data_IF_411349459363
#
_entry.id   IF_411349459363
#
_cell.length_a   1.000
_cell.length_b   1.000
_cell.length_c   1.000
_cell.angle_alpha   90.00
_cell.angle_beta   90.00
_cell.angle_gamma   90.00
#
_symmetry.space_group_name_H-M   'P 1'
#
loop_
_entity.id
_entity.type
_entity.pdbx_description
1 polymer ?
#
# COMPACT_ATOMS: atom_id res chain seq x y z
N UNK A 1 -48.33 68.79 9.92
CA UNK A 1 -48.08 67.82 8.92
C UNK A 1 -46.06 66.91 8.66
N UNK A 2 -46.54 65.79 9.04
CA UNK A 2 -45.44 65.15 9.23
C UNK A 2 -45.36 63.95 7.88
N UNK A 3 -44.42 63.86 7.50
CA UNK A 3 -44.05 63.10 6.38
C UNK A 3 -43.38 61.63 6.84
N UNK A 4 -43.88 60.28 7.04
CA UNK A 4 -43.53 59.15 6.98
C UNK A 4 -42.76 58.38 5.87
N UNK A 5 -41.06 58.19 5.88
CA UNK A 5 -40.24 57.94 5.37
C UNK A 5 -40.54 56.19 5.82
N UNK A 6 -41.10 55.15 5.31
CA UNK A 6 -41.35 53.96 4.61
C UNK A 6 -39.55 53.45 4.78
N UNK A 7 -38.90 52.76 5.29
CA UNK A 7 -37.77 52.09 5.17
C UNK A 7 -38.34 50.63 4.67
N UNK A 8 -37.87 50.09 3.16
CA UNK A 8 -38.21 48.81 3.03
C UNK A 8 -36.59 48.18 2.98
N UNK A 9 -36.59 46.99 4.08
CA UNK A 9 -35.49 46.38 4.45
C UNK A 9 -35.56 45.37 3.55
N UNK A 10 -34.89 45.29 2.45
CA UNK A 10 -34.21 44.12 1.51
C UNK A 10 -33.72 43.27 2.01
N UNK A 11 -34.38 41.89 2.38
CA UNK A 11 -33.57 41.22 3.24
C UNK A 11 -32.88 40.05 1.82
N UNK A 12 -31.86 40.40 1.36
CA UNK A 12 -31.16 39.42 0.17
C UNK A 12 -31.31 38.30 1.02
N UNK A 13 -31.72 36.81 0.81
CA UNK A 13 -31.19 35.84 1.24
C UNK A 13 -30.41 34.96 0.44
N UNK A 14 -29.16 35.25 0.92
CA UNK A 14 -28.13 34.30 -0.28
C UNK A 14 -28.28 33.45 0.19
N UNK A 15 -29.40 32.46 -0.95
CA UNK A 15 -29.35 30.99 -0.71
C UNK A 15 -27.42 30.60 -0.91
N UNK A 16 -27.15 30.34 -0.22
CA UNK A 16 -25.62 29.21 -0.16
C UNK A 16 -26.44 27.99 -0.63
N UNK A 17 -25.74 27.66 -1.50
CA UNK A 17 -25.30 26.50 -2.53
C UNK A 17 -24.44 25.55 -1.61
N UNK A 18 -24.88 25.10 -1.03
CA UNK A 18 -24.07 23.70 -0.35
C UNK A 18 -23.84 22.85 -1.49
N UNK A 19 -22.81 23.56 -2.31
CA UNK A 19 -22.34 22.33 -2.99
C UNK A 19 -21.67 20.88 -2.01
N UNK A 20 -22.47 19.84 -2.41
CA UNK A 20 -21.45 18.86 -1.63
C UNK A 20 -20.22 19.16 -1.60
N UNK A 21 -19.36 18.42 -0.42
CA UNK A 21 -17.88 18.59 -0.18
C UNK A 21 -17.37 17.40 -0.83
N UNK A 22 -17.38 17.36 -1.52
CA UNK A 22 -16.42 15.89 -2.22
C UNK A 22 -15.06 16.08 -1.53
N UNK A 23 -14.89 14.72 -1.33
CA UNK A 23 -13.69 14.34 -0.75
C UNK A 23 -12.64 14.51 -1.67
N UNK A 24 -11.46 15.58 -1.88
CA UNK A 24 -10.24 15.68 -2.72
C UNK A 24 -9.15 14.47 -2.81
N UNK A 25 -9.39 13.98 -3.73
CA UNK A 25 -8.19 13.23 -3.99
C UNK A 25 -7.19 13.50 -3.84
N UNK A 26 -6.36 13.86 -3.28
CA UNK A 26 -4.72 14.23 -3.04
C UNK A 26 -3.76 13.20 -3.53
N UNK A 27 -3.83 12.08 -2.81
CA UNK A 27 -3.02 10.85 -3.29
C UNK A 27 -3.68 10.43 -4.36
N UNK A 28 -2.74 9.97 -5.22
CA UNK A 28 -3.32 9.05 -6.50
C UNK A 28 -2.16 8.22 -6.91
N UNK A 29 -2.09 6.95 -5.79
CA UNK A 29 -0.92 5.80 -6.23
C UNK A 29 -1.24 4.80 -6.73
N UNK A 30 -0.73 4.06 -7.50
CA UNK A 30 -0.16 2.32 -8.05
C UNK A 30 1.31 2.27 -7.40
N UNK A 31 0.88 0.74 -7.24
CA UNK A 31 1.70 -0.36 -6.70
C UNK A 31 2.70 -0.93 -7.63
N UNK A 32 3.94 -0.89 -7.36
CA UNK A 32 4.94 -1.57 -8.16
C UNK A 32 5.69 -2.68 -7.56
N UNK A 33 5.00 -3.65 -7.60
CA UNK A 33 5.28 -5.14 -7.04
C UNK A 33 6.54 -5.78 -7.71
N UNK A 34 7.47 -5.97 -7.72
CA UNK A 34 8.91 -6.37 -8.10
C UNK A 34 9.02 -8.33 -7.31
N UNK A 35 8.35 -8.92 -6.24
CA UNK A 35 8.43 -9.61 -5.94
C UNK A 35 7.40 -10.71 -7.12
N UNK A 36 8.50 -11.75 -7.63
CA UNK A 36 8.15 -12.76 -8.67
C UNK A 36 8.02 -12.20 -10.07
N UNK A 37 8.49 -10.77 -10.51
CA UNK A 37 8.46 -10.20 -11.26
C UNK A 37 7.07 -9.61 -11.84
N UNK A 38 6.40 -9.40 -10.50
CA UNK A 38 4.57 -9.26 -10.85
C UNK A 38 4.49 -7.98 -11.94
N UNK A 39 5.40 -6.72 -11.51
CA UNK A 39 5.20 -5.57 -12.22
C UNK A 39 6.43 -5.25 -12.83
N UNK A 40 7.40 -5.48 -12.06
CA UNK A 40 8.83 -5.23 -12.42
C UNK A 40 9.98 -5.42 -11.90
N UNK A 41 11.01 -5.66 -12.18
CA UNK A 41 11.30 -6.00 -13.79
C UNK A 41 10.35 -6.93 -14.58
N UNK A 42 9.61 -7.05 -15.76
CA UNK A 42 9.43 -7.86 -16.85
C UNK A 42 10.94 -9.04 -16.80
N UNK A 43 10.11 -10.69 -16.53
CA UNK A 43 11.30 -11.80 -16.80
C UNK A 43 12.15 -11.60 -18.17
N UNK A 44 11.97 -11.27 -18.95
CA UNK A 44 12.53 -10.91 -20.47
C UNK A 44 14.00 -9.87 -19.89
N UNK A 45 13.38 -8.66 -19.08
CA UNK A 45 14.37 -7.94 -18.39
C UNK A 45 15.36 -8.15 -17.32
N UNK A 46 15.40 -9.27 -17.00
CA UNK A 46 15.61 -9.82 -15.76
C UNK A 46 17.78 -9.57 -16.33
N UNK A 47 18.42 -9.27 -15.54
CA UNK A 47 19.86 -8.80 -15.74
C UNK A 47 20.37 -8.36 -16.84
N UNK A 48 19.29 -7.22 -17.61
CA UNK A 48 19.57 -6.08 -18.79
C UNK A 48 19.50 -4.37 -18.21
N UNK A 49 19.98 -4.31 -17.54
CA UNK A 49 19.62 -2.88 -16.94
C UNK A 49 19.29 -1.73 -17.93
N UNK A 50 19.43 -1.71 -19.05
CA UNK A 50 18.76 -0.94 -19.92
C UNK A 50 17.36 -1.42 -20.85
N UNK A 51 17.29 -2.46 -20.17
CA UNK A 51 15.63 -2.64 -21.04
C UNK A 51 15.13 -2.35 -19.24
N UNK A 52 15.66 -2.72 -17.94
CA UNK A 52 15.12 -2.81 -17.07
C UNK A 52 14.29 -0.72 -16.58
N UNK A 53 15.54 -0.27 -17.23
CA UNK A 53 15.26 1.46 -17.44
C UNK A 53 14.22 1.86 -17.97
N UNK A 54 14.21 1.00 -19.28
CA UNK A 54 13.23 1.62 -20.81
C UNK A 54 11.89 1.22 -20.25
N UNK A 55 11.86 -0.29 -19.28
CA UNK A 55 10.29 -0.37 -18.76
C UNK A 55 9.97 0.87 -17.59
N UNK A 56 10.82 0.90 -16.39
CA UNK A 56 10.48 1.76 -15.90
C UNK A 56 10.18 3.38 -16.35
N UNK A 57 10.69 3.73 -16.89
CA UNK A 57 10.74 4.89 -18.14
C UNK A 57 8.91 4.98 -18.52
N UNK A 58 9.11 3.89 -19.11
CA UNK A 58 7.41 3.71 -19.83
C UNK A 58 6.18 3.60 -18.89
N UNK A 59 6.89 3.36 -17.57
CA UNK A 59 5.63 2.72 -16.76
C UNK A 59 5.73 4.22 -16.04
N UNK A 60 6.43 4.69 -15.86
CA UNK A 60 6.14 5.85 -14.79
C UNK A 60 5.45 7.51 -16.06
N UNK A 61 5.99 7.08 -17.12
CA UNK A 61 4.80 7.80 -18.30
C UNK A 61 3.60 7.40 -18.49
N UNK A 62 3.21 6.41 -18.28
CA UNK A 62 1.56 5.68 -18.76
C UNK A 62 1.22 6.25 -17.37
N UNK A 63 1.41 5.98 -16.26
CA UNK A 63 0.82 6.62 -14.98
C UNK A 63 0.89 7.72 -14.84
N UNK A 64 2.26 8.49 -15.29
CA UNK A 64 1.57 10.01 -14.95
C UNK A 64 0.41 10.80 -16.13
N UNK A 65 0.33 9.93 -17.36
CA UNK A 65 -0.53 10.12 -18.37
C UNK A 65 -1.72 9.83 -17.97
N UNK A 66 -2.14 9.34 -16.73
CA UNK A 66 -3.36 8.79 -16.15
C UNK A 66 -3.92 9.86 -14.83
N UNK A 67 -2.78 10.81 -14.74
CA UNK A 67 -2.83 11.37 -13.46
C UNK A 67 -2.62 10.70 -12.18
N UNK A 68 -1.86 9.78 -12.13
CA UNK A 68 -1.24 9.12 -10.91
C UNK A 68 -0.08 10.10 -10.47
N UNK A 69 -0.01 10.50 -9.13
CA UNK A 69 1.04 11.53 -8.50
C UNK A 69 1.68 10.40 -7.52
N UNK A 70 1.76 9.11 -7.39
CA UNK A 70 2.65 8.70 -6.42
C UNK A 70 2.93 6.93 -7.16
N UNK A 71 4.01 6.44 -6.69
CA UNK A 71 4.29 5.25 -6.46
C UNK A 71 4.68 4.71 -5.35
N UNK A 72 3.91 3.31 -5.05
CA UNK A 72 4.77 2.26 -4.04
C UNK A 72 5.40 1.67 -4.70
N UNK A 73 6.64 1.64 -4.74
CA UNK A 73 7.80 0.60 -5.16
C UNK A 73 7.92 -0.28 -4.23
N UNK A 74 7.85 -1.39 -4.47
CA UNK A 74 8.56 -2.40 -3.48
C UNK A 74 10.05 -2.69 -3.68
N UNK A 75 10.80 -2.25 -3.44
CA UNK A 75 12.49 -2.30 -3.24
C UNK A 75 13.03 -3.48 -2.27
N UNK A 76 12.29 -4.01 -1.20
CA UNK A 76 12.80 -5.12 -0.27
C UNK A 76 11.61 -6.50 -0.32
N UNK A 77 11.61 -7.23 -1.50
CA UNK A 77 10.45 -7.90 -1.43
C UNK A 77 10.97 -9.71 -0.61
N UNK A 78 12.10 -9.50 -0.62
CA UNK A 78 12.25 -10.97 0.28
C UNK A 78 13.68 -10.84 1.10
N UNK A 79 13.73 -10.49 1.96
CA UNK A 79 15.05 -10.15 2.57
C UNK A 79 16.20 -9.72 1.37
N UNK A 80 16.41 -8.94 0.65
CA UNK A 80 16.86 -9.12 -0.66
C UNK A 80 16.46 -7.02 -0.90
N UNK A 81 17.51 -6.82 -1.50
CA UNK A 81 17.58 -5.34 -1.96
C UNK A 81 17.54 -5.12 -3.74
N UNK A 82 16.76 -4.11 -3.93
CA UNK A 82 16.62 -3.56 -5.34
C UNK A 82 16.88 -2.03 -5.63
N UNK A 83 18.18 -1.90 -4.53
CA UNK A 83 18.79 -0.99 -4.33
C UNK A 83 20.33 -1.26 -3.79
N UNK A 84 21.20 -0.15 -4.53
CA UNK A 84 22.53 -1.16 -3.78
C UNK A 84 22.84 -0.78 -2.26
N UNK A 85 22.90 -1.82 -1.97
CA UNK A 85 22.89 -2.29 -0.41
C UNK A 85 24.49 -2.57 -0.11
N UNK A 86 24.53 -2.72 1.73
CA UNK A 86 26.14 -2.85 1.79
C UNK A 86 24.92 -3.93 3.00
N UNK A 87 24.11 -4.11 3.47
CA UNK A 87 23.23 -4.90 4.21
C UNK A 87 22.28 -6.16 3.90
N UNK A 88 22.21 -5.79 2.76
CA UNK A 88 21.51 -7.26 2.11
C UNK A 88 21.81 -6.95 0.96
N UNK A 89 21.77 -8.50 0.41
CA UNK A 89 22.21 -8.80 -1.06
C UNK A 89 21.21 -8.21 -2.60
N UNK A 90 21.80 -7.83 -3.34
CA UNK A 90 21.01 -7.03 -4.49
C UNK A 90 20.16 -8.67 -5.07
N UNK A 91 18.76 -8.05 -5.12
CA UNK A 91 17.67 -8.91 -5.32
C UNK A 91 17.90 -10.13 -6.80
N UNK A 92 17.72 -11.34 -6.94
CA UNK A 92 17.63 -11.89 -7.83
C UNK A 92 16.76 -11.35 -8.86
N UNK A 93 15.46 -10.87 -8.28
CA UNK A 93 14.25 -10.61 -9.10
C UNK A 93 14.70 -9.40 -10.27
N UNK A 94 16.02 -8.83 -9.89
CA UNK A 94 16.35 -7.62 -10.69
C UNK A 94 17.56 -8.37 -11.24
N UNK A 95 18.22 -9.06 -11.10
CA UNK A 95 19.43 -9.55 -11.80
C UNK A 95 19.33 -11.21 -12.33
N UNK A 96 18.56 -12.21 -11.86
CA UNK A 96 18.14 -13.14 -11.80
C UNK A 96 18.91 -14.28 -10.93
N UNK A 97 19.99 -13.60 -10.36
CA UNK A 97 20.48 -14.36 -9.06
C UNK A 97 20.81 -13.61 -7.86
N UNK A 98 20.35 -14.10 -6.82
CA UNK A 98 20.47 -12.78 -5.79
C UNK A 98 22.39 -12.80 -5.42
N UNK A 99 22.63 -11.72 -5.04
CA UNK A 99 23.71 -11.27 -4.41
C UNK A 99 24.85 -11.37 -5.41
N UNK A 100 24.26 -10.90 -6.69
CA UNK A 100 24.99 -11.26 -8.06
C UNK A 100 24.80 -10.55 -9.13
N UNK A 101 25.56 -10.07 -9.87
CA UNK A 101 24.92 -8.88 -10.53
C UNK A 101 25.19 -9.24 -11.90
N UNK A 102 26.16 -10.22 -12.36
CA UNK A 102 26.26 -11.27 -13.28
C UNK A 102 26.82 -10.15 -14.74
N UNK A 103 26.43 -10.43 -15.51
CA UNK A 103 27.00 -9.12 -17.08
C UNK A 103 26.34 -8.00 -16.96
N UNK A 104 25.16 -7.60 -15.51
CA UNK A 104 24.69 -6.31 -15.93
C UNK A 104 25.26 -5.75 -15.54
N UNK A 105 25.17 -4.47 -15.50
CA UNK A 105 25.75 -3.23 -14.98
C UNK A 105 25.60 -2.88 -13.67
N UNK A 106 26.57 -2.99 -12.99
CA UNK A 106 25.81 -2.32 -11.24
C UNK A 106 25.24 -1.04 -11.33
N UNK A 107 24.22 -0.80 -11.05
CA UNK A 107 23.23 0.50 -11.25
C UNK A 107 22.56 0.46 -9.62
N UNK A 108 22.12 1.50 -9.31
CA UNK A 108 21.26 1.82 -8.17
C UNK A 108 19.93 2.09 -8.66
N UNK A 109 18.40 0.68 -8.67
CA UNK A 109 17.73 0.90 -9.41
C UNK A 109 16.41 2.00 -8.68
N UNK A 110 16.34 2.38 -7.14
CA UNK A 110 15.96 3.09 -6.19
C UNK A 110 16.66 4.36 -6.99
N UNK A 111 17.95 4.69 -6.31
CA UNK A 111 18.24 5.95 -6.81
C UNK A 111 17.61 6.44 -7.98
N UNK A 112 17.76 6.02 -9.24
CA UNK A 112 17.43 6.14 -10.96
C UNK A 112 15.60 6.16 -10.46
N UNK A 113 15.08 5.25 -10.22
CA UNK A 113 13.40 5.56 -10.21
C UNK A 113 12.87 6.74 -9.57
N UNK A 114 13.65 6.67 -8.01
CA UNK A 114 13.43 8.46 -7.90
C UNK A 114 13.74 9.52 -8.76
N UNK A 115 15.09 9.11 -9.38
CA UNK A 115 15.38 10.79 -9.60
C UNK A 115 14.12 11.02 -11.12
N UNK A 116 14.19 10.20 -11.78
CA UNK A 116 13.10 9.82 -12.81
C UNK A 116 11.10 9.94 -12.30
N UNK A 117 10.71 9.46 -11.35
CA UNK A 117 9.48 9.91 -10.44
C UNK A 117 9.28 11.36 -10.36
N UNK A 118 10.52 11.96 -9.89
CA UNK A 118 10.69 13.15 -9.73
C UNK A 118 10.30 14.34 -10.34
N UNK A 119 11.05 13.87 -12.02
CA UNK A 119 11.27 14.93 -13.30
C UNK A 119 9.75 14.82 -13.73
N UNK A 120 8.75 13.63 -13.05
CA UNK A 120 7.32 13.68 -13.65
C UNK A 120 5.85 14.26 -12.40
N UNK A 121 6.73 14.88 -11.06
CA UNK A 121 6.14 15.29 -10.04
C UNK A 121 5.56 14.07 -9.60
N UNK A 122 6.15 12.95 -9.33
CA UNK A 122 5.72 11.80 -8.21
C UNK A 122 6.27 11.34 -7.28
N UNK A 123 6.01 11.27 -6.14
CA UNK A 123 6.04 10.91 -4.50
C UNK A 123 6.33 9.38 -4.79
N UNK A 124 7.92 9.36 -4.64
CA UNK A 124 8.29 7.43 -4.28
C UNK A 124 8.28 7.06 -2.37
N UNK A 125 7.07 6.20 -2.35
CA UNK A 125 7.05 5.27 -1.73
C UNK A 125 7.52 3.92 -1.49
N UNK A 126 8.67 3.99 -0.50
CA UNK A 126 9.45 2.58 -0.65
C UNK A 126 8.69 1.52 0.00
N UNK A 127 8.54 0.08 -0.39
CA UNK A 127 7.23 -0.44 -0.20
C UNK A 127 8.74 -1.87 0.42
N UNK A 128 8.67 -1.98 1.82
CA UNK A 128 9.58 -2.81 2.35
C UNK A 128 8.53 -4.09 2.74
N UNK A 129 8.71 -5.14 2.63
CA UNK A 129 8.43 -6.50 3.43
C UNK A 129 9.02 -7.13 4.46
N UNK A 130 8.49 -6.97 5.55
CA UNK A 130 9.97 -6.79 6.87
C UNK A 130 10.21 -8.54 7.08
N UNK A 131 9.61 -9.14 7.16
CA UNK A 131 9.93 -10.73 7.80
C UNK A 131 9.88 -12.21 6.54
N UNK A 132 9.33 -11.48 5.23
CA UNK A 132 9.42 -12.54 4.37
C UNK A 132 11.24 -12.71 3.61
N UNK A 133 11.53 -14.26 3.86
CA UNK A 133 12.84 -14.39 3.15
C UNK A 133 12.82 -14.87 1.76
N UNK A 134 11.76 -15.81 1.44
CA UNK A 134 12.06 -16.33 -0.16
C UNK A 134 10.25 -16.63 -0.17
N UNK A 135 10.17 -16.86 -1.49
CA UNK A 135 8.49 -16.92 -1.62
C UNK A 135 7.74 -18.44 -1.66
N UNK A 136 8.55 -19.66 -2.15
CA UNK A 136 8.25 -21.23 -1.80
C UNK A 136 9.42 -21.81 -1.64
N UNK A 137 9.13 -23.47 -1.33
CA UNK A 137 10.13 -24.07 -1.60
C UNK A 137 11.58 -24.17 -0.36
N UNK A 138 11.30 -24.47 0.54
CA UNK A 138 12.59 -24.51 1.68
C UNK A 138 14.21 -24.75 0.76
N UNK A 139 13.85 -24.21 -0.05
CA UNK A 139 15.24 -24.35 -1.26
C UNK A 139 16.41 -22.77 -0.63
N UNK A 140 17.51 -22.85 0.66
CA UNK A 140 18.45 -21.87 0.86
C UNK A 140 19.28 -21.83 -0.09
N UNK A 141 19.36 -22.96 -0.71
CA UNK A 141 20.67 -23.01 -1.98
C UNK A 141 20.36 -21.83 -2.60
N UNK A 142 19.00 -20.84 -3.24
CA UNK A 142 19.22 -19.51 -3.88
C UNK A 142 20.15 -18.45 -3.28
N UNK A 143 20.01 -18.58 -1.97
CA UNK A 143 20.58 -17.55 -0.77
C UNK A 143 22.15 -17.47 -0.86
N UNK A 144 22.13 -15.79 -1.43
CA UNK A 144 23.82 -15.07 -1.55
C UNK A 144 24.36 -15.68 -0.12
N UNK A 145 25.98 -15.68 -0.17
CA UNK A 145 26.44 -16.37 0.86
C UNK A 145 26.56 -14.96 1.89
N UNK A 146 26.53 -13.54 1.43
CA UNK A 146 26.23 -12.51 1.90
C UNK A 146 24.52 -12.38 2.76
N UNK A 147 23.83 -12.97 2.07
CA UNK A 147 22.62 -13.26 2.96
C UNK A 147 22.23 -13.37 4.80
N UNK A 148 21.83 -12.73 5.02
CA UNK A 148 21.77 -12.26 6.68
C UNK A 148 21.35 -14.11 7.42
N UNK A 149 20.73 -14.55 6.96
CA UNK A 149 20.27 -16.23 7.49
C UNK A 149 21.59 -17.02 7.44
N UNK A 150 22.60 -16.48 6.38
CA UNK A 150 23.75 -17.22 6.57
C UNK A 150 24.35 -17.03 7.58
N UNK A 151 24.34 -16.19 8.39
CA UNK A 151 25.12 -15.20 9.36
C UNK A 151 24.26 -15.66 10.85
N UNK A 152 23.18 -15.69 10.85
CA UNK A 152 22.38 -15.58 11.71
C UNK A 152 21.31 -16.45 11.85
N UNK A 153 21.07 -17.57 11.25
CA UNK A 153 20.25 -18.72 11.37
C UNK A 153 19.25 -18.68 12.44
N UNK A 154 19.27 -18.72 13.76
CA UNK A 154 18.63 -18.50 14.87
C UNK A 154 17.47 -17.27 14.62
N UNK A 155 17.55 -16.28 13.65
CA UNK A 155 16.55 -15.42 13.83
C UNK A 155 15.88 -15.44 12.71
N UNK A 156 15.40 -16.70 12.37
CA UNK A 156 14.68 -17.31 11.22
C UNK A 156 13.56 -18.50 11.70
N UNK A 157 12.63 -19.04 11.18
CA UNK A 157 11.83 -19.97 11.01
C UNK A 157 11.36 -19.98 9.55
N UNK A 158 10.58 -21.74 9.51
CA UNK A 158 9.85 -21.80 8.49
C UNK A 158 8.56 -22.35 8.64
N UNK A 159 7.44 -21.66 7.74
CA UNK A 159 6.53 -21.80 7.89
C UNK A 159 5.67 -22.27 6.62
N UNK A 160 5.02 -22.95 6.73
CA UNK A 160 4.13 -23.04 4.83
C UNK A 160 5.19 -22.79 3.59
N UNK A 161 6.30 -23.83 3.89
CA UNK A 161 7.64 -23.99 2.81
C UNK A 161 7.78 -22.86 2.23
N UNK A 162 8.01 -21.98 3.44
CA UNK A 162 8.65 -20.32 3.47
C UNK A 162 9.52 -20.33 4.66
N UNK A 163 10.65 -19.45 4.25
CA UNK A 163 11.16 -19.02 5.45
C UNK A 163 10.74 -17.36 6.03
N UNK A 164 11.11 -17.04 7.37
CA UNK A 164 10.44 -15.58 7.63
C UNK A 164 11.18 -15.63 8.90
N UNK A 165 11.51 -14.29 9.29
CA UNK A 165 11.98 -13.89 10.13
C UNK A 165 11.05 -13.80 11.71
N UNK A 166 12.11 -14.29 12.17
CA UNK A 166 10.91 -14.18 13.72
C UNK A 166 10.81 -13.36 14.75
N UNK A 167 9.15 -12.48 14.35
CA UNK A 167 9.33 -11.00 14.98
C UNK A 167 9.26 -11.14 16.33
N UNK A 168 9.49 -12.17 17.38
CA UNK A 168 9.53 -12.33 18.71
C UNK A 168 10.76 -12.13 18.73
N UNK A 169 11.76 -12.01 18.24
CA UNK A 169 13.16 -11.41 18.59
C UNK A 169 13.50 -10.18 18.47
N UNK A 170 14.20 -9.36 19.16
CA UNK A 170 14.26 -7.98 19.32
C UNK A 170 15.78 -7.76 18.14
N UNK A 171 16.80 -8.76 18.19
CA UNK A 171 17.82 -8.68 17.01
C UNK A 171 16.86 -8.41 15.48
N UNK A 172 15.81 -9.24 15.15
CA UNK A 172 15.20 -9.36 13.99
C UNK A 172 14.08 -7.80 13.23
N UNK A 173 14.02 -6.80 14.92
CA UNK A 173 13.52 -5.43 14.64
C UNK A 173 14.62 -4.45 14.80
N UNK A 174 15.88 -4.85 15.46
CA UNK A 174 16.86 -4.06 15.01
C UNK A 174 17.55 -3.92 13.80
N UNK A 175 16.93 -5.28 13.39
CA UNK A 175 17.63 -5.37 11.64
C UNK A 175 16.51 -4.65 10.88
N UNK A 176 15.31 -4.91 10.88
CA UNK A 176 14.42 -4.10 10.24
C UNK A 176 14.56 -2.35 9.81
N UNK A 177 14.79 -2.07 11.45
CA UNK A 177 15.12 -0.96 11.82
C UNK A 177 16.61 -0.25 10.83
N UNK A 178 17.50 -0.78 10.94
CA UNK A 178 18.93 -0.43 10.29
C UNK A 178 18.92 -0.67 8.77
N UNK A 179 17.77 -1.38 7.70
CA UNK A 179 17.57 -1.31 6.66
C UNK A 179 16.57 -0.17 6.23
N UNK A 180 15.48 0.43 7.45
CA UNK A 180 15.10 1.78 7.34
C UNK A 180 16.15 3.02 7.12
N UNK A 181 16.64 2.91 8.17
CA UNK A 181 17.75 3.81 8.62
C UNK A 181 18.93 3.79 7.07
N UNK A 182 19.25 3.14 6.97
CA UNK A 182 20.03 2.79 5.56
C UNK A 182 19.09 3.85 4.22
N UNK A 183 18.01 3.35 4.33
CA UNK A 183 16.87 3.87 3.03
C UNK A 183 17.02 5.11 3.59
N UNK A 184 16.28 5.45 4.44
CA UNK A 184 15.88 6.88 4.11
C UNK A 184 17.33 8.34 4.54
N UNK A 185 17.92 7.58 5.06
CA UNK A 185 19.22 8.42 4.84
C UNK A 185 20.03 8.33 3.86
N UNK A 186 19.92 7.76 2.76
CA UNK A 186 20.65 7.66 1.86
C UNK A 186 19.29 7.96 0.48
N UNK A 187 18.10 8.07 0.77
CA UNK A 187 17.60 8.39 -0.99
C UNK A 187 16.42 9.31 -0.33
N UNK A 188 15.76 10.17 -0.85
CA UNK A 188 14.97 11.19 -1.02
C UNK A 188 13.44 10.73 -1.64
N UNK A 189 13.20 10.25 -0.36
CA UNK A 189 11.73 9.40 -0.60
C UNK A 189 10.84 9.52 0.31
N UNK A 190 9.44 10.02 -0.24
CA UNK A 190 8.42 10.09 0.92
C UNK A 190 7.90 9.96 1.77
N UNK A 191 7.88 8.44 1.20
CA UNK A 191 7.55 7.57 2.94
C UNK A 191 7.92 6.10 2.59
N UNK A 192 8.01 5.49 3.90
CA UNK A 192 8.26 4.20 4.38
C UNK A 192 6.67 3.08 3.92
N UNK A 193 6.96 2.35 3.61
CA UNK A 193 5.41 1.46 3.21
C UNK A 193 5.46 -0.11 3.50
N UNK A 194 4.40 -0.46 4.35
CA UNK A 194 5.03 -2.05 4.37
C UNK A 194 3.30 -2.44 4.55
N UNK A 195 3.51 -3.69 4.01
CA UNK A 195 1.83 -4.42 3.59
C UNK A 195 1.29 -5.11 4.57
N UNK A 196 0.73 -6.13 4.54
CA UNK A 196 -0.16 -6.77 5.07
C UNK A 196 0.91 -8.34 6.00
N UNK A 197 1.83 -8.27 5.62
CA UNK A 197 3.13 -9.37 5.98
C UNK A 197 3.49 -9.52 7.07
N UNK A 198 2.95 -9.05 8.22
CA UNK A 198 3.58 -9.33 9.46
C UNK A 198 4.27 -10.50 10.25
N UNK A 199 3.08 -11.46 10.21
CA UNK A 199 3.02 -12.37 10.71
C UNK A 199 2.64 -12.95 9.40
N UNK A 200 2.68 -14.46 9.11
CA UNK A 200 2.06 -15.11 7.60
C UNK A 200 1.06 -15.28 7.87
N UNK A 201 -0.02 -15.47 6.91
CA UNK A 201 -1.33 -15.55 6.60
C UNK A 201 -1.48 -17.30 7.02
N UNK A 202 -2.25 -17.73 8.02
CA UNK A 202 -2.41 -19.40 8.41
C UNK A 202 -2.56 -20.35 7.25
N UNK A 203 -1.95 -21.37 7.26
CA UNK A 203 -1.93 -22.34 6.52
C UNK A 203 -2.41 -23.44 7.08
N UNK A 204 -3.46 -23.63 6.78
CA UNK A 204 -4.46 -24.75 7.89
C UNK A 204 -4.47 -24.86 9.16
N UNK A 205 -3.85 -26.01 9.45
CA UNK A 205 -3.77 -26.38 10.93
C UNK A 205 -2.39 -25.92 11.60
N UNK A 206 -1.39 -25.51 10.61
CA UNK A 206 0.01 -25.29 11.07
C UNK A 206 0.31 -24.42 12.02
N UNK A 207 0.74 -24.68 12.95
CA UNK A 207 1.32 -23.86 14.05
C UNK A 207 2.09 -22.47 13.99
N UNK A 208 2.07 -22.03 14.34
CA UNK A 208 3.45 -21.06 14.00
C UNK A 208 4.81 -21.42 14.54
N UNK A 209 6.28 -21.39 14.21
CA UNK A 209 6.81 -22.20 15.06
C UNK A 209 7.56 -21.13 15.69
N UNK A 210 6.98 -20.32 16.80
CA UNK A 210 7.45 -19.17 17.84
C UNK A 210 7.12 -19.37 19.16
N UNK A 211 6.20 -20.83 19.98
CA UNK A 211 6.77 -21.19 21.07
C UNK A 211 7.30 -21.09 21.79
N UNK A 212 8.84 -21.47 21.43
CA UNK A 212 10.05 -21.42 22.00
C UNK A 212 9.77 -20.15 22.75
N UNK A 213 10.34 -19.19 21.54
CA UNK A 213 10.42 -17.63 21.89
C UNK A 213 9.70 -17.29 22.71
N UNK A 214 8.33 -17.21 22.45
CA UNK A 214 7.48 -16.87 23.25
C UNK A 214 7.51 -17.52 24.98
N UNK A 215 8.18 -18.68 25.12
CA UNK A 215 8.38 -19.49 26.36
C UNK A 215 9.60 -18.72 27.18
N UNK A 216 10.62 -18.33 26.21
CA UNK A 216 12.01 -18.26 27.03
C UNK A 216 11.52 -16.24 27.19
N UNK A 217 10.77 -16.05 26.83
CA UNK A 217 10.70 -14.30 26.71
C UNK A 217 9.22 -13.83 26.75
N UNK A 218 8.30 -14.03 27.61
CA UNK A 218 6.81 -13.84 27.56
C UNK A 218 6.58 -12.58 27.79
N UNK A 219 7.40 -11.55 28.34
CA UNK A 219 7.10 -10.44 28.29
C UNK A 219 6.02 -9.76 29.36
N UNK A 220 5.61 -11.04 30.13
CA UNK A 220 4.30 -10.86 30.82
C UNK A 220 3.23 -10.84 30.47
N UNK A 221 3.28 -11.66 29.19
CA UNK A 221 1.39 -12.05 28.56
C UNK A 221 1.42 -13.45 28.82
N UNK A 222 0.17 -13.86 29.11
CA UNK A 222 -0.22 -15.03 29.29
C UNK A 222 -0.86 -16.22 28.16
N UNK A 223 -1.01 -15.28 27.49
CA UNK A 223 -1.47 -15.44 26.23
C UNK A 223 -0.89 -15.25 24.93
N UNK A 224 -0.25 -16.15 23.98
CA UNK A 224 0.60 -16.15 23.08
C UNK A 224 -0.05 -15.28 21.69
N UNK A 225 -1.10 -15.16 22.18
CA UNK A 225 -1.68 -14.46 20.75
C UNK A 225 -1.47 -12.93 20.89
N UNK A 226 -1.40 -12.22 22.30
CA UNK A 226 -1.57 -11.12 22.79
C UNK A 226 -0.14 -10.62 22.42
N UNK A 227 1.11 -11.67 22.55
CA UNK A 227 2.27 -11.50 22.52
C UNK A 227 2.58 -11.70 21.10
N UNK A 228 2.02 -12.16 20.49
CA UNK A 228 2.62 -11.89 19.04
C UNK A 228 1.98 -10.25 18.53
N UNK A 229 0.86 -10.49 18.98
CA UNK A 229 0.45 -9.07 18.77
C UNK A 229 0.85 -7.68 19.04
N UNK A 230 1.55 -7.75 20.58
CA UNK A 230 2.69 -7.26 21.09
C UNK A 230 4.19 -7.31 20.44
N UNK A 231 4.35 -8.19 19.65
CA UNK A 231 5.96 -8.32 19.03
C UNK A 231 5.78 -7.67 17.46
N UNK A 232 4.39 -6.86 16.62
CA UNK A 232 4.22 -6.70 15.40
C UNK A 232 4.30 -4.96 16.19
N UNK A 233 3.32 -4.96 17.71
CA UNK A 233 3.28 -3.38 17.81
C UNK A 233 4.48 -2.66 18.12
N UNK A 234 5.44 -3.47 19.16
CA UNK A 234 6.81 -3.52 19.30
C UNK A 234 7.79 -2.78 18.07
N UNK A 235 7.27 -3.31 16.75
CA UNK A 235 8.01 -2.97 15.42
C UNK A 235 8.07 -1.86 14.59
N UNK A 236 6.06 -1.78 15.07
CA UNK A 236 6.00 -0.44 14.36
C UNK A 236 6.61 0.63 15.05
N UNK A 237 6.69 0.40 16.25
CA UNK A 237 6.70 1.73 16.86
C UNK A 237 8.20 2.02 16.89
N UNK A 238 9.18 0.85 16.92
CA UNK A 238 10.74 0.82 16.49
C UNK A 238 10.60 1.39 15.09
N UNK A 239 10.41 1.22 14.34
CA UNK A 239 10.77 1.90 13.03
C UNK A 239 9.86 2.94 13.11
N UNK A 240 8.73 3.15 13.29
CA UNK A 240 8.61 5.06 13.89
C UNK A 240 9.55 5.77 14.21
N UNK A 241 9.82 5.54 15.40
CA UNK A 241 11.33 6.06 16.54
C UNK A 241 12.12 6.26 15.14
N UNK A 242 12.55 5.27 14.45
CA UNK A 242 14.09 5.39 13.42
C UNK A 242 13.37 6.30 12.72
N UNK A 243 12.60 6.55 11.89
CA UNK A 243 12.13 7.56 11.26
C UNK A 243 12.43 8.62 11.94
N UNK A 244 11.15 9.11 12.90
CA UNK A 244 11.12 10.44 13.44
C UNK A 244 12.50 10.91 13.92
N UNK A 245 13.76 9.83 14.09
CA UNK A 245 15.08 10.37 14.55
C UNK A 245 16.03 10.99 13.53
N UNK A 246 16.06 10.16 12.40
CA UNK A 246 16.67 10.07 11.33
C UNK A 246 15.99 11.32 10.04
N UNK A 247 14.61 10.97 9.83
CA UNK A 247 14.17 11.88 9.24
C UNK A 247 13.00 12.29 9.46
N UNK A 248 12.38 13.35 10.08
CA UNK A 248 11.12 13.30 10.29
C UNK A 248 10.01 13.70 9.19
N UNK A 249 10.45 14.32 8.10
CA UNK A 249 9.70 14.32 7.04
C UNK A 249 9.30 13.05 6.45
N UNK A 250 9.87 12.26 6.60
CA UNK A 250 9.45 10.44 5.73
C UNK A 250 8.18 10.50 6.36
N UNK A 251 7.29 9.99 5.60
CA UNK A 251 5.55 9.36 6.23
C UNK A 251 6.28 8.01 6.39
N UNK A 252 5.14 7.18 7.42
CA UNK A 252 5.25 6.07 7.78
C UNK A 252 4.04 5.15 7.50
N UNK A 253 3.78 4.27 6.52
CA UNK A 253 2.36 4.11 5.60
C UNK A 253 2.28 2.34 5.84
N UNK A 254 1.13 2.02 6.23
CA UNK A 254 0.54 0.48 6.31
C UNK A 254 -0.50 0.77 5.18
N UNK A 255 -0.13 -0.50 4.34
CA UNK A 255 -1.15 -1.01 3.97
C UNK A 255 -1.88 -2.45 4.31
N UNK A 256 -2.51 -2.68 5.51
CA UNK A 256 -3.21 -3.88 6.32
C UNK A 256 -4.41 -4.67 5.41
N UNK A 257 -4.37 -5.42 5.20
CA UNK A 257 -5.96 -6.71 4.92
C UNK A 257 -6.73 -5.50 5.60
N UNK A 258 -7.85 -5.49 4.48
CA UNK A 258 -9.05 -4.90 4.46
C UNK A 258 -9.55 -4.93 5.28
N UNK A 259 -9.82 -5.74 6.40
CA UNK A 259 -10.95 -6.27 7.70
C UNK A 259 -9.67 -6.25 8.77
N UNK A 260 -10.42 -5.56 9.70
CA UNK A 260 -9.35 -5.67 10.90
C UNK A 260 -9.48 -6.74 11.70
N UNK A 261 -11.15 -6.59 12.62
CA UNK A 261 -12.25 -7.69 12.88
C UNK A 261 -13.68 -7.74 12.26
N UNK A 262 -14.10 -8.61 12.81
CA UNK A 262 -15.94 -8.71 12.40
C UNK A 262 -16.13 -8.53 13.56
N UNK A 263 -17.74 -7.77 12.94
CA UNK A 263 -18.51 -7.04 14.58
C UNK A 263 -19.17 -8.75 15.06
N UNK A 264 -19.19 -9.66 14.41
CA UNK A 264 -19.84 -10.83 15.19
C UNK A 264 -18.87 -11.24 16.31
N UNK A 265 -17.30 -10.72 16.39
CA UNK A 265 -16.01 -11.38 17.15
C UNK A 265 -16.08 -9.92 18.14
N UNK A 266 -15.91 -8.79 17.59
CA UNK A 266 -15.77 -7.76 18.58
C UNK A 266 -17.17 -6.43 17.80
N UNK A 267 -17.75 -5.78 18.68
CA UNK A 267 -18.52 -5.32 18.58
C UNK A 267 -18.16 -4.14 17.95
N UNK A 268 -16.94 -3.51 17.84
CA UNK A 268 -16.54 -2.40 17.21
C UNK A 268 -15.81 -2.62 15.91
N UNK A 269 -15.91 -3.83 15.66
CA UNK A 269 -15.22 -4.45 14.11
C UNK A 269 -16.57 -4.27 12.98
N UNK A 270 -15.58 -4.23 11.95
CA UNK A 270 -16.63 -3.89 10.78
C UNK A 270 -17.81 -5.20 10.49
N UNK A 271 -18.80 -4.80 9.65
CA UNK A 271 -20.21 -5.69 9.59
C UNK A 271 -19.60 -6.10 8.72
N UNK A 272 -18.84 -7.22 8.89
CA UNK A 272 -18.43 -8.55 8.12
C UNK A 272 -18.38 -9.92 8.28
N UNK A 273 -17.99 -10.59 7.53
CA UNK A 273 -17.82 -12.01 7.86
C UNK A 273 -16.34 -12.81 7.05
N UNK A 274 -15.44 -11.87 7.03
CA UNK A 274 -13.79 -12.44 6.76
C UNK A 274 -13.54 -13.52 7.23
N UNK A 275 -12.92 -14.32 6.95
CA UNK A 275 -11.75 -15.74 7.19
C UNK A 275 -11.18 -14.81 7.63
N UNK A 276 -10.79 -14.31 7.05
CA UNK A 276 -9.03 -13.58 7.86
C UNK A 276 -9.14 -12.41 8.45
N UNK A 277 -8.58 -11.90 9.75
CA UNK A 277 -8.63 -10.54 9.79
C UNK A 277 -7.20 -9.92 10.31
N UNK A 278 -7.12 -8.68 10.16
CA UNK A 278 -5.50 -8.15 10.98
C UNK A 278 -5.35 -8.56 12.27
N UNK A 279 -6.45 -8.45 13.24
CA UNK A 279 -5.92 -8.52 14.56
C UNK A 279 -6.00 -10.34 15.30
N UNK A 280 -6.84 -11.02 14.82
CA UNK A 280 -7.07 -12.42 14.98
C UNK A 280 -6.25 -13.24 14.53
N UNK A 281 -5.71 -13.10 12.78
CA UNK A 281 -4.87 -13.92 12.00
C UNK A 281 -3.52 -13.33 12.06
N UNK A 282 -3.37 -12.25 11.88
CA UNK A 282 -2.18 -11.54 11.00
C UNK A 282 -1.36 -10.96 12.29
N UNK A 283 -2.05 -10.77 13.33
CA UNK A 283 -1.12 -9.97 14.53
C UNK A 283 -1.42 -8.80 14.69
N UNK A 284 -1.99 -8.05 13.65
CA UNK A 284 -1.84 -6.72 13.56
C UNK A 284 -2.86 -5.89 13.88
N UNK A 285 -2.71 -4.77 15.10
CA UNK A 285 -3.44 -3.99 15.74
C UNK A 285 -3.39 -2.48 15.28
N UNK A 286 -3.91 -2.29 13.81
CA UNK A 286 -3.85 -1.00 13.11
C UNK A 286 -4.84 -0.27 13.51
N UNK A 287 -6.06 -0.12 14.48
CA UNK A 287 -6.73 0.07 15.11
C UNK A 287 -5.49 1.44 16.20
N UNK A 288 -5.09 0.29 16.92
CA UNK A 288 -3.77 1.29 17.93
C UNK A 288 -2.92 1.73 17.39
N UNK A 289 -2.23 1.28 15.99
CA UNK A 289 -1.65 2.33 15.64
C UNK A 289 -1.58 3.84 15.14
N UNK A 290 -3.08 3.48 14.24
CA UNK A 290 -3.74 5.23 14.33
C UNK A 290 -3.84 6.03 15.32
N UNK A 291 -4.46 5.50 16.52
CA UNK A 291 -4.71 6.01 17.42
C UNK A 291 -3.64 6.38 18.27
N UNK A 292 -2.75 5.94 18.13
CA UNK A 292 -1.38 6.64 18.90
C UNK A 292 -0.35 7.16 17.97
N UNK A 293 -0.74 7.27 17.20
CA UNK A 293 -0.23 8.46 15.98
C UNK A 293 1.09 7.46 15.56
N UNK A 294 1.27 6.07 15.54
CA UNK A 294 2.31 5.50 15.01
C UNK A 294 2.64 5.55 13.60
N UNK A 295 1.60 5.76 12.59
CA UNK A 295 1.71 5.51 11.43
C UNK A 295 1.12 7.06 10.94
N UNK A 296 1.46 7.43 9.80
CA UNK A 296 1.15 9.05 8.98
C UNK A 296 -0.12 8.45 8.07
N UNK A 297 -0.22 7.44 7.90
CA UNK A 297 -1.37 6.89 6.77
C UNK A 297 -1.66 5.40 6.67
N UNK A 298 -3.14 4.92 6.37
CA UNK A 298 -3.15 3.26 6.42
C UNK A 298 -4.12 3.57 4.89
N UNK A 299 -3.54 2.50 4.45
CA UNK A 299 -3.74 1.95 3.18
C UNK A 299 -4.66 0.19 3.01
N UNK A 300 -6.18 0.37 3.47
CA UNK A 300 -6.51 -1.39 3.57
C UNK A 300 -6.44 -1.42 2.03
N UNK A 301 -6.40 -2.60 1.80
CA UNK A 301 -6.14 -3.11 0.81
C UNK A 301 -8.21 -4.03 0.36
N UNK A 302 -8.80 -3.09 -0.13
CA UNK A 302 -10.31 -3.22 0.07
C UNK A 302 -10.64 -3.95 -1.80
N UNK A 303 -10.09 -5.28 -1.77
CA UNK A 303 -10.30 -5.84 -2.80
C UNK A 303 -11.28 -6.54 -3.17
N UNK A 304 -12.29 -6.33 -2.34
CA UNK A 304 -14.01 -6.61 -2.78
C UNK A 304 -14.67 -5.74 -3.82
N UNK A 305 -15.85 -6.62 -4.11
CA UNK A 305 -17.07 -5.51 -4.57
C UNK A 305 -17.50 -5.00 -3.77
N UNK A 306 -18.14 -3.43 -4.13
CA UNK A 306 -19.36 -2.79 -3.62
C UNK A 306 -20.81 -4.13 -3.31
N UNK A 307 -21.16 -4.22 -2.38
CA UNK A 307 -22.61 -5.59 -2.01
C UNK A 307 -21.93 -6.88 -1.74
N UNK A 308 -20.47 -6.93 -1.75
CA UNK A 308 -19.94 -8.74 -1.10
C UNK A 308 -20.67 -8.98 0.40
N UNK A 309 -21.14 -10.12 0.33
CA UNK A 309 -21.67 -10.44 1.64
C UNK A 309 -21.09 -10.71 2.70
N UNK A 310 -19.51 -11.28 2.35
CA UNK A 310 -18.54 -11.37 3.36
C UNK A 310 -17.52 -10.24 3.55
N UNK A 311 -17.80 -9.34 3.01
CA UNK A 311 -16.59 -8.03 2.88
C UNK A 311 -17.15 -7.24 1.90
N UNK A 312 -17.92 -6.38 2.06
CA UNK A 312 -18.48 -5.38 1.33
C UNK A 312 -17.45 -4.04 0.75
N UNK A 313 -17.37 -3.65 0.19
CA UNK A 313 -16.40 -2.36 0.40
C UNK A 313 -16.90 -1.30 0.40
N UNK A 314 -18.46 -1.08 0.62
CA UNK A 314 -18.64 0.15 1.38
C UNK A 314 -18.99 -0.02 2.51
N UNK A 315 -19.24 -1.11 3.23
CA UNK A 315 -18.95 -1.11 4.30
C UNK A 315 -17.37 -1.00 5.24
N UNK A 316 -16.76 -1.40 4.68
CA UNK A 316 -15.12 -1.75 4.73
C UNK A 316 -14.67 0.21 4.93
N UNK A 317 -14.89 0.82 3.69
CA UNK A 317 -14.67 2.59 3.44
C UNK A 317 -15.02 3.21 4.45
N UNK A 318 -16.27 3.10 5.13
CA UNK A 318 -16.75 4.04 5.75
C UNK A 318 -16.18 3.31 7.12
N UNK A 319 -15.86 2.45 7.23
CA UNK A 319 -15.32 1.82 8.59
C UNK A 319 -14.35 2.11 9.19
N UNK A 320 -13.21 1.82 7.88
CA UNK A 320 -11.80 2.72 7.96
C UNK A 320 -12.13 4.26 8.03
N UNK A 321 -12.78 4.90 7.43
CA UNK A 321 -13.28 6.71 7.76
C UNK A 321 -13.40 6.58 9.20
N UNK A 322 -14.37 5.92 9.52
CA UNK A 322 -14.40 6.03 11.28
C UNK A 322 -13.45 5.92 12.08
N UNK A 323 -12.63 4.78 11.91
CA UNK A 323 -11.20 4.52 12.57
C UNK A 323 -10.18 5.75 12.61
N UNK A 324 -10.22 6.60 11.24
CA UNK A 324 -9.57 7.51 11.29
C UNK A 324 -9.31 9.23 11.83
N UNK A 325 -10.72 8.69 11.84
CA UNK A 325 -11.35 10.13 12.11
C UNK A 325 -11.13 11.05 13.19
N UNK A 326 -10.61 12.09 13.33
CA UNK A 326 -10.15 12.82 14.78
C UNK A 326 -8.72 12.28 14.71
N UNK A 327 -7.71 11.79 13.73
CA UNK A 327 -6.43 11.41 14.20
C UNK A 327 -5.62 12.12 13.00
N UNK A 328 -4.73 12.07 12.92
CA UNK A 328 -3.60 12.93 12.30
C UNK A 328 -3.18 11.69 11.21
N UNK A 329 -3.48 9.98 11.03
CA UNK A 329 -3.66 9.54 10.47
C UNK A 329 -4.37 9.47 8.74
N UNK A 330 -3.95 9.58 7.77
CA UNK A 330 -4.67 9.70 6.25
C UNK A 330 -5.08 8.20 5.95
N UNK A 331 -6.14 8.17 5.69
CA UNK A 331 -6.92 7.14 4.72
C UNK A 331 -6.81 7.22 3.32
N UNK A 332 -5.82 6.35 2.56
CA UNK A 332 -5.99 6.06 1.00
C UNK A 332 -6.61 4.49 1.06
N UNK A 333 -7.55 4.34 0.17
CA UNK A 333 -8.04 3.16 -0.31
C UNK A 333 -6.77 2.52 -1.04
N UNK A 334 -6.97 1.16 -1.30
CA UNK A 334 -6.37 0.21 -1.95
C UNK A 334 -7.30 -0.40 -3.00
N UNK A 335 -7.18 -0.46 -4.04
CA UNK A 335 -8.03 -1.14 -4.96
C UNK A 335 -7.54 -2.08 -5.84
N UNK A 336 -8.56 -3.26 -6.27
CA UNK A 336 -8.09 -3.98 -7.04
C UNK A 336 -8.49 -3.93 -8.46
N UNK A 337 -7.21 -3.55 -9.00
CA UNK A 337 -6.98 -3.36 -10.61
C UNK A 337 -7.29 -5.05 -11.40
N UNK A 338 -6.89 -5.90 -10.30
CA UNK A 338 -6.01 -7.63 -11.16
C UNK A 338 -7.57 -8.02 -11.21
N UNK A 339 -8.55 -7.94 -10.76
CA UNK A 339 -9.80 -8.63 -10.54
C UNK A 339 -11.04 -8.22 -12.16
N UNK A 340 -10.40 -7.10 -12.41
CA UNK A 340 -10.86 -6.86 -14.16
C UNK A 340 -10.21 -7.88 -15.01
N UNK A 341 -8.72 -8.65 -14.72
CA UNK A 341 -8.45 -9.31 -15.66
C UNK A 341 -8.81 -11.17 -15.47
N UNK A 342 -9.78 -11.18 -13.93
CA UNK A 342 -10.36 -12.54 -13.82
C UNK A 342 -10.89 -12.91 -14.49
N UNK A 343 -10.48 -14.06 -15.35
CA UNK A 343 -11.84 -14.88 -16.03
C UNK A 343 -12.80 -15.84 -15.23
N UNK A 344 -13.66 -15.79 -15.35
CA UNK A 344 -14.79 -16.60 -14.48
C UNK A 344 -14.80 -18.04 -15.13
N UNK A 345 -14.29 -18.75 -13.96
CA UNK A 345 -14.15 -19.97 -14.79
C UNK A 345 -15.67 -21.04 -14.59
N UNK A 346 -15.67 -21.62 -15.70
CA UNK A 346 -17.40 -22.09 -15.83
C UNK A 346 -17.69 -23.17 -14.89
N UNK A 347 -18.60 -22.65 -14.04
CA UNK A 347 -19.05 -23.99 -12.85
C UNK A 347 -19.26 -25.06 -13.80
N UNK A 348 -18.47 -26.11 -13.33
CA UNK A 348 -18.67 -27.59 -14.08
C UNK A 348 -20.40 -28.05 -13.54
N UNK A 349 -21.30 -27.56 -13.49
CA UNK A 349 -22.69 -28.36 -13.27
C UNK A 349 -23.41 -27.47 -14.21
N UNK A 350 -23.40 -26.55 -14.73
CA UNK A 350 -24.68 -25.74 -15.76
C UNK A 350 -25.30 -24.53 -15.07
N UNK A 351 -25.08 -24.28 -13.58
CA UNK A 351 -25.36 -23.19 -13.04
C UNK A 351 -25.23 -21.94 -13.78
N UNK A 352 -26.34 -20.86 -13.73
CA UNK A 352 -25.86 -19.85 -14.17
C UNK A 352 -25.01 -19.29 -13.43
N UNK A 353 -23.88 -18.46 -14.08
CA UNK A 353 -22.90 -17.30 -13.46
C UNK A 353 -23.55 -16.66 -13.00
N UNK A 354 -23.63 -15.98 -11.46
CA UNK A 354 -23.78 -14.81 -10.89
C UNK A 354 -23.08 -13.96 -11.56
N UNK A 355 -24.08 -12.37 -12.50
CA UNK A 355 -23.61 -11.01 -12.87
C UNK A 355 -22.00 -11.37 -12.00
N UNK A 356 -21.04 -10.67 -12.77
CA UNK A 356 -19.82 -10.75 -12.13
C UNK A 356 -19.33 -9.06 -11.84
N UNK A 357 -19.30 -8.66 -11.02
CA UNK A 357 -19.29 -7.33 -10.71
C UNK A 357 -17.89 -6.87 -11.48
N UNK A 358 -16.73 -7.61 -11.69
CA UNK A 358 -15.56 -7.23 -12.32
C UNK A 358 -15.21 -7.40 -13.59
N UNK A 359 -16.80 -7.67 -14.52
CA UNK A 359 -16.89 -8.43 -16.16
C UNK A 359 -16.63 -6.87 -16.63
N UNK A 360 -16.93 -5.88 -16.27
CA UNK A 360 -16.88 -4.35 -16.99
C UNK A 360 -16.02 -3.26 -15.85
N UNK A 361 -15.74 -2.61 -16.24
CA UNK A 361 -14.87 -1.29 -15.36
C UNK A 361 -15.60 -0.78 -14.93
N UNK A 362 -16.68 -0.96 -14.53
CA UNK A 362 -17.34 -0.05 -13.81
C UNK A 362 -18.01 -0.73 -12.34
N UNK A 363 -17.13 -1.50 -11.95
CA UNK A 363 -16.66 -1.37 -10.23
C UNK A 363 -15.74 -0.67 -9.50
N UNK A 364 -14.40 -0.27 -10.48
CA UNK A 364 -13.82 0.64 -9.65
C UNK A 364 -14.38 1.78 -10.23
N UNK A 365 -14.71 2.53 -11.04
CA UNK A 365 -15.65 3.42 -11.30
C UNK A 365 -16.80 3.59 -10.01
N UNK A 366 -17.57 2.72 -9.71
CA UNK A 366 -18.52 2.74 -8.73
C UNK A 366 -17.63 2.80 -7.25
N UNK A 367 -16.43 2.49 -7.03
CA UNK A 367 -15.45 2.65 -5.95
C UNK A 367 -15.02 4.15 -5.85
N UNK A 368 -14.56 4.34 -6.94
CA UNK A 368 -13.96 5.74 -6.97
C UNK A 368 -15.40 6.81 -6.74
N UNK A 369 -16.38 6.81 -7.22
CA UNK A 369 -17.08 7.64 -6.96
C UNK A 369 -18.04 7.78 -5.63
N UNK A 370 -17.48 6.18 -4.77
CA UNK A 370 -18.06 6.35 -3.47
C UNK A 370 -16.98 6.52 -2.79
N UNK A 371 -15.45 6.51 -2.62
CA UNK A 371 -14.51 6.99 -2.06
C UNK A 371 -14.89 8.84 -1.81
N UNK A 372 -15.24 9.80 -3.03
CA UNK A 372 -15.52 11.06 -2.68
C UNK A 372 -16.82 11.29 -2.00
N UNK A 373 -17.30 10.65 -2.02
CA UNK A 373 -18.64 10.52 -0.66
C UNK A 373 -18.40 10.30 0.50
N UNK A 374 -16.99 10.05 0.83
CA UNK A 374 -16.49 9.89 1.94
C UNK A 374 -15.25 11.16 2.37
N UNK A 375 -15.39 12.12 3.65
CA UNK A 375 -14.51 12.79 3.54
C UNK A 375 -13.29 12.91 3.87
N UNK A 376 -12.65 11.86 4.91
CA UNK A 376 -11.46 11.11 5.66
C UNK A 376 -10.59 10.18 4.78
N UNK A 377 -11.16 9.82 3.53
CA UNK A 377 -10.48 9.11 2.09
C UNK A 377 -10.12 10.65 1.38
N UNK A 378 -8.83 10.13 1.49
CA UNK A 378 -7.53 11.58 0.75
C UNK A 378 -6.81 10.78 -0.21
N UNK A 379 -7.09 9.48 -0.77
CA UNK A 379 -6.22 8.58 -1.59
C UNK A 379 -7.00 7.67 -2.02
N UNK A 380 -6.12 6.84 -3.22
CA UNK A 380 -6.78 5.88 -3.53
C UNK A 380 -5.07 5.29 -4.22
N UNK A 381 -5.25 4.09 -4.19
CA UNK A 381 -4.30 3.48 -4.82
C UNK A 381 -4.67 2.11 -5.31
N UNK A 382 -3.95 2.36 -6.21
CA UNK A 382 -4.80 0.66 -7.51
C UNK A 382 -3.34 -0.50 -7.36
N UNK A 383 -3.99 -1.57 -7.13
CA UNK A 383 -2.97 -2.96 -7.52
C UNK A 383 -3.70 -3.88 -8.51
N UNK A 384 -2.39 -3.51 -9.18
CA UNK A 384 -0.85 -3.30 -9.02
C UNK A 384 -1.19 -2.07 -10.88
N UNK A 385 0.05 -2.24 -10.66
CA UNK A 385 0.90 -1.41 -12.79
C UNK A 385 0.35 -2.01 -13.60
N UNK A 386 0.67 -3.52 -13.42
CA UNK A 386 0.72 -4.18 -15.13
C UNK A 386 -1.00 -4.25 -15.21
N UNK A 387 -1.50 -4.37 -14.03
CA UNK A 387 -3.49 -4.40 -14.67
C UNK A 387 -3.73 -3.21 -15.24
N UNK A 388 -3.04 -1.94 -14.21
CA UNK A 388 -3.37 -0.56 -15.39
C UNK A 388 -2.91 -0.29 -16.52
N UNK A 389 -1.42 -0.84 -16.73
CA UNK A 389 -0.90 -0.65 -18.01
C UNK A 389 -2.00 -1.42 -19.51
N UNK A 390 -2.64 -2.93 -18.83
CA UNK A 390 -2.90 -3.15 -20.17
C UNK A 390 -4.53 -2.99 -20.27
N UNK A 391 -4.72 -1.77 -19.48
CA UNK A 391 -6.19 -1.06 -19.53
C UNK A 391 -7.43 -1.79 -19.64
N UNK A 392 -7.29 -3.20 -19.17
CA UNK A 392 -8.71 -4.15 -19.00
C UNK A 392 -9.81 -3.45 -19.00
N UNK A 393 -10.49 -3.62 -19.77
CA UNK A 393 -12.30 -3.36 -19.83
C UNK A 393 -12.38 -1.77 -20.08
N UNK A 394 -11.47 -0.96 -20.17
CA UNK A 394 -11.08 0.43 -20.69
C UNK A 394 -11.13 1.22 -19.23
N UNK A 395 -10.58 0.85 -18.00
CA UNK A 395 -10.73 1.13 -16.76
C UNK A 395 -10.07 2.31 -16.93
N UNK A 396 -8.89 2.82 -17.58
CA UNK A 396 -7.74 3.81 -17.42
C UNK A 396 -8.65 5.06 -17.99
N UNK A 397 -9.37 4.42 -19.08
CA UNK A 397 -10.33 6.16 -19.29
C UNK A 397 -10.85 6.64 -18.26
N UNK A 398 -11.72 5.88 -17.44
CA UNK A 398 -12.22 5.93 -16.30
C UNK A 398 -11.80 6.95 -15.10
N UNK A 399 -10.59 5.76 -14.92
CA UNK A 399 -9.48 6.68 -13.99
C UNK A 399 -8.75 8.50 -14.74
N UNK A 400 -8.91 8.44 -15.73
CA UNK A 400 -8.17 9.25 -16.37
C UNK A 400 -9.36 10.65 -15.91
N UNK A 401 -10.48 10.54 -16.51
CA UNK A 401 -11.41 11.35 -16.52
C UNK A 401 -12.13 11.95 -15.29
N UNK A 402 -12.31 10.22 -14.02
CA UNK A 402 -12.39 11.37 -12.70
C UNK A 402 -11.06 12.06 -12.44
N UNK A 403 -9.67 11.83 -12.49
CA UNK A 403 -8.74 12.77 -12.21
C UNK A 403 -8.51 13.74 -12.66
N UNK A 404 -8.70 13.91 -14.24
CA UNK A 404 -9.17 15.34 -15.10
C UNK A 404 -10.48 16.33 -14.54
N UNK A 405 -11.13 15.95 -14.02
CA UNK A 405 -11.99 16.35 -13.25
C UNK A 405 -11.49 16.97 -12.14
N UNK A 406 -10.94 16.89 -11.38
CA UNK A 406 -10.20 17.14 -10.12
C UNK A 406 -9.40 18.34 -10.23
N UNK A 407 -8.11 18.26 -11.63
CA UNK A 407 -7.41 18.97 -11.59
C UNK A 407 -8.24 20.27 -11.48
N UNK A 408 -7.27 21.30 -10.57
CA UNK A 408 -7.78 23.07 -10.78
C UNK A 408 -8.29 23.40 -11.96
N UNK A 409 -9.36 24.19 -12.65
CA UNK A 409 -9.39 24.05 -13.72
C UNK A 409 -8.87 26.09 -13.79
N UNK A 410 -7.42 25.89 -14.63
CA UNK A 410 -6.90 27.04 -14.89
C UNK A 410 -8.32 27.89 -15.35
N UNK A 411 -8.04 28.89 -14.41
CA UNK A 411 -8.71 30.28 -14.65
C UNK A 411 -8.13 30.49 -16.18
N UNK A 412 -8.61 30.78 -17.10
CA UNK A 412 -8.59 31.39 -18.45
C UNK A 412 -8.17 32.39 -18.26
N UNK A 413 -6.70 32.87 -18.59
CA UNK A 413 -5.91 33.83 -18.42
C UNK A 413 -6.02 34.72 -19.31
N UNK A 414 -6.80 35.74 -18.43
CA UNK A 414 -7.59 37.17 -18.82
C UNK A 414 -6.00 37.54 -20.11
N UNK A 415 -6.50 37.61 -21.34
CA UNK A 415 -5.64 38.18 -22.38
C UNK A 415 -5.60 39.75 -22.05
N UNK A 416 -4.25 39.48 -21.54
CA UNK A 416 -3.55 41.15 -21.46
C UNK A 416 -3.62 41.92 -22.61
N UNK A 417 -4.74 42.51 -22.73
CA UNK A 417 -5.02 43.56 -23.63
C UNK A 417 -3.77 44.68 -23.25
N UNK A 418 -2.55 44.50 -24.44
CA UNK A 418 -1.65 45.26 -23.74
C UNK A 418 -1.66 46.85 -24.31
N UNK A 419 -1.76 47.58 -23.12
CA UNK A 419 -2.30 49.12 -23.58
C UNK A 419 -1.18 50.03 -24.40
N UNK A 420 -1.34 49.54 -25.91
CA UNK A 420 -0.97 50.49 -26.93
C UNK A 420 -1.73 49.94 -28.01
N UNK A 421 -3.26 50.46 -28.35
CA UNK A 421 -3.76 50.97 -29.79
C UNK A 421 -4.62 52.02 -29.31
#
# INVERSE_FOLDING_TARGET
>A
MARLHKYILLLAIGSWLLTPLHAEISFRGAWIATVANIDWPTEAAVGNTEAQQAEMIWLLDSLQSLGINAIIFQVRPTADALYYSELEPVSHWLTGQQGAWGKQEVWDPLAWTISEAHKRNMEVHVWLNPYRVNLAKNDTSILAPTHIMRRYPEWFWQYNKQWYFNPGLESTREWICTIVQDIITRYDVQAIHMDDYFYPYPAGKQLLPDTLTYRQNPRGFDNIHDWRRDNVNLAIQAIRNTIKECHPGVQFGISPFGVWRNASVDPTGSKTRAGITNYDDLYADIRLWIREGWIDYVLPQLYWEIGKSVADYEILAHWWANEVKGTNCKLFIGMALYRLEENQKPKANGQKLKANPWSTGNEISRQMRLNRTIPEITGECFYSTRPLLRNPRHVCDSIKAFYSEEAPQKEPTDTLTLPWE
#
